data_IF_099071035122
#
_entry.id   IF_099071035122
#
_cell.length_a   1.000
_cell.length_b   1.000
_cell.length_c   1.000
_cell.angle_alpha   90.00
_cell.angle_beta   90.00
_cell.angle_gamma   90.00
#
_symmetry.space_group_name_H-M   'P 1'
#
loop_
_entity.id
_entity.type
_entity.pdbx_description
1 polymer ?
#
# COMPACT_ATOMS: atom_id res chain seq x y z
N UNK A 1 -0.11 4.83 -8.33
CA UNK A 1 -1.18 3.82 -8.68
C UNK A 1 -1.70 3.50 -7.97
N UNK A 2 -3.16 3.06 -8.23
CA UNK A 2 -4.69 2.48 -8.00
C UNK A 2 -4.39 1.09 -8.20
N UNK A 3 -4.63 0.29 -7.09
CA UNK A 3 -4.46 -1.32 -7.01
C UNK A 3 -4.90 -1.52 -8.02
N UNK A 4 -6.36 -1.11 -8.24
CA UNK A 4 -7.08 -2.15 -9.18
C UNK A 4 -7.06 -1.29 -11.03
N UNK A 5 -5.77 -0.44 -11.37
CA UNK A 5 -5.48 0.12 -12.30
C UNK A 5 -4.37 -0.80 -12.72
N UNK A 6 -3.53 -0.64 -14.37
CA UNK A 6 -2.39 -0.94 -14.80
C UNK A 6 -1.93 0.20 -14.60
N UNK A 7 -1.61 1.39 -14.99
CA UNK A 7 -0.99 2.43 -15.05
C UNK A 7 -0.54 3.03 -13.63
N UNK A 8 0.81 3.35 -13.65
CA UNK A 8 1.19 4.31 -12.89
C UNK A 8 0.92 5.83 -13.01
N UNK A 9 0.48 6.64 -12.42
CA UNK A 9 0.52 8.54 -12.18
C UNK A 9 0.94 8.67 -11.85
N UNK A 10 2.46 9.49 -12.37
CA UNK A 10 3.56 10.22 -12.18
C UNK A 10 3.32 11.89 -11.42
N UNK A 11 3.21 12.56 -10.91
CA UNK A 11 3.86 13.96 -10.46
C UNK A 11 4.66 13.96 -9.82
N UNK A 12 5.54 15.05 -10.61
CA UNK A 12 6.89 15.73 -11.18
C UNK A 12 6.79 16.88 -11.01
N UNK A 13 7.93 17.88 -11.24
CA UNK A 13 7.91 19.33 -11.50
C UNK A 13 8.41 19.80 -13.04
N UNK A 14 7.72 20.72 -13.35
CA UNK A 14 8.09 21.06 -14.67
C UNK A 14 9.17 21.92 -14.50
N UNK A 15 10.06 21.44 -15.10
CA UNK A 15 11.62 22.03 -15.14
C UNK A 15 11.62 23.07 -16.02
N UNK A 16 10.64 23.23 -17.08
CA UNK A 16 10.34 24.97 -17.66
C UNK A 16 10.15 25.75 -16.78
N UNK A 17 9.09 25.34 -15.96
CA UNK A 17 8.65 26.64 -15.26
C UNK A 17 9.78 26.60 -14.18
N UNK A 18 9.86 25.60 -12.81
CA UNK A 18 10.73 26.26 -11.78
C UNK A 18 11.60 24.73 -11.77
N UNK A 19 12.54 24.45 -10.90
CA UNK A 19 13.04 23.09 -10.50
C UNK A 19 12.54 23.09 -8.91
N UNK A 20 12.30 24.12 -8.10
CA UNK A 20 12.21 24.01 -6.87
C UNK A 20 10.64 24.10 -6.65
N UNK A 21 9.80 24.54 -7.19
CA UNK A 21 8.32 24.68 -6.97
C UNK A 21 7.51 23.74 -7.01
N UNK A 22 7.12 23.19 -5.87
CA UNK A 22 6.27 21.62 -6.07
C UNK A 22 4.98 21.95 -5.78
N UNK A 23 4.35 23.20 -5.82
CA UNK A 23 2.99 23.53 -4.83
C UNK A 23 2.18 22.44 -6.40
N UNK A 24 2.10 22.75 -7.32
CA UNK A 24 1.07 21.95 -8.48
C UNK A 24 1.31 20.29 -7.83
N UNK A 25 2.74 19.89 -8.11
CA UNK A 25 2.84 18.51 -7.35
C UNK A 25 1.93 17.98 -6.15
N UNK A 26 2.10 18.33 -5.32
CA UNK A 26 1.83 18.56 -3.81
C UNK A 26 -0.39 18.61 -3.98
N UNK A 27 -0.46 19.59 -4.47
CA UNK A 27 -1.78 20.01 -5.00
C UNK A 27 -2.49 18.86 -5.35
N UNK A 28 -1.96 18.04 -6.61
CA UNK A 28 -2.68 17.35 -7.54
C UNK A 28 -2.53 15.93 -6.63
N UNK A 29 -1.54 15.37 -5.97
CA UNK A 29 -1.11 14.61 -5.28
C UNK A 29 -2.08 14.38 -3.88
N UNK A 30 -2.57 15.50 -3.47
CA UNK A 30 -3.69 15.99 -2.18
C UNK A 30 -4.65 15.14 -3.26
N UNK A 31 -5.02 15.81 -4.18
CA UNK A 31 -6.39 15.79 -4.79
C UNK A 31 -6.72 14.34 -4.79
N UNK A 32 -5.92 12.87 -5.78
CA UNK A 32 -5.33 11.96 -5.35
C UNK A 32 -5.71 10.98 -4.04
N UNK A 33 -4.78 11.60 -3.05
CA UNK A 33 -5.01 10.94 -1.88
C UNK A 33 -6.33 10.85 -0.91
N UNK A 34 -7.01 12.27 -1.15
CA UNK A 34 -8.60 12.43 -1.01
C UNK A 34 -9.65 11.37 -1.80
N UNK A 35 -9.18 10.62 -2.49
CA UNK A 35 -9.96 10.00 -3.24
C UNK A 35 -9.84 8.12 -3.08
N UNK A 36 -8.67 8.38 -2.10
CA UNK A 36 -7.84 6.69 -1.49
C UNK A 36 -8.57 6.29 -0.04
N UNK A 37 -9.09 5.41 0.09
CA UNK A 37 -9.64 4.73 1.18
C UNK A 37 -8.84 4.35 2.09
N UNK A 38 -7.62 3.89 1.08
CA UNK A 38 -5.86 3.38 2.25
C UNK A 38 -4.95 3.68 1.12
N UNK A 39 -3.81 3.93 1.87
CA UNK A 39 -3.04 3.86 1.27
C UNK A 39 -1.44 3.28 1.24
N UNK A 40 -0.97 2.20 0.27
CA UNK A 40 -0.28 1.47 0.57
C UNK A 40 1.48 1.96 0.03
N UNK A 41 2.27 1.81 1.54
CA UNK A 41 3.65 2.23 1.09
C UNK A 41 4.50 1.25 1.66
N UNK A 42 5.94 1.77 1.60
CA UNK A 42 7.30 1.00 2.22
C UNK A 42 8.39 1.82 2.78
N UNK A 43 7.93 1.77 4.33
CA UNK A 43 8.35 2.93 5.48
C UNK A 43 7.43 4.17 4.87
N UNK A 44 6.80 4.33 4.16
CA UNK A 44 5.50 5.36 3.69
C UNK A 44 5.40 6.40 4.66
N UNK A 45 4.82 5.59 6.02
CA UNK A 45 4.46 6.34 7.40
C UNK A 45 5.33 7.31 7.88
N UNK A 46 7.08 6.74 7.70
CA UNK A 46 8.14 7.44 8.40
C UNK A 46 8.21 8.99 7.72
N UNK A 47 8.14 8.28 6.34
CA UNK A 47 8.96 9.58 5.12
C UNK A 47 7.95 10.15 4.85
N UNK A 48 6.92 9.67 3.52
CA UNK A 48 6.88 10.23 2.37
C UNK A 48 5.48 11.10 3.23
N UNK A 49 4.25 10.16 4.28
CA UNK A 49 3.26 11.05 4.38
C UNK A 49 3.72 12.18 5.02
N UNK A 50 4.53 11.81 6.19
CA UNK A 50 5.15 12.88 6.82
C UNK A 50 5.55 14.16 5.74
N UNK A 51 6.59 13.71 5.42
CA UNK A 51 7.30 14.97 3.77
C UNK A 51 6.14 15.51 3.33
N UNK A 52 4.91 14.65 2.81
CA UNK A 52 3.72 15.28 2.33
C UNK A 52 3.07 16.16 3.02
N UNK A 53 2.90 15.98 4.39
CA UNK A 53 2.18 17.01 5.21
C UNK A 53 2.94 17.96 5.60
N UNK A 54 4.16 17.94 5.16
CA UNK A 54 5.30 19.07 5.82
C UNK A 54 5.07 20.11 4.72
N UNK A 55 4.61 19.47 3.22
CA UNK A 55 4.65 20.81 2.17
C UNK A 55 3.18 20.68 2.14
N UNK A 56 2.16 20.39 2.47
CA UNK A 56 1.35 20.95 2.64
C UNK A 56 1.22 22.04 2.96
N UNK A 57 1.87 22.33 4.63
CA UNK A 57 1.65 23.25 5.53
C UNK A 57 2.50 24.14 4.64
N UNK A 58 3.83 23.74 4.15
CA UNK A 58 4.22 25.15 3.37
C UNK A 58 3.39 25.92 2.21
N UNK A 59 3.43 25.45 1.54
CA UNK A 59 2.00 25.85 0.47
C UNK A 59 1.33 26.33 1.19
N UNK A 60 0.70 26.14 2.36
CA UNK A 60 -0.88 26.94 2.69
C UNK A 60 -1.82 26.11 1.79
N UNK A 61 -2.05 24.78 1.64
CA UNK A 61 -2.82 23.96 1.52
C UNK A 61 -3.32 23.36 2.73
N UNK A 62 -5.34 23.13 2.59
CA UNK A 62 -5.80 22.33 3.63
C UNK A 62 -5.23 20.85 3.37
N UNK A 63 -5.08 20.94 5.57
CA UNK A 63 -4.93 19.13 5.92
C UNK A 63 -5.59 18.29 5.05
N UNK A 64 -5.18 17.38 5.04
CA UNK A 64 -5.85 16.05 5.36
C UNK A 64 -6.64 15.30 6.43
N UNK A 65 -7.22 14.89 5.74
CA UNK A 65 -8.09 13.70 6.99
C UNK A 65 -7.47 12.57 7.13
N UNK A 66 -7.24 12.06 8.15
CA UNK A 66 -6.95 10.89 9.10
C UNK A 66 -6.92 9.88 7.63
N UNK A 67 -5.55 9.51 7.07
CA UNK A 67 -5.61 8.62 5.79
C UNK A 67 -5.19 6.94 6.63
N UNK A 68 -6.00 5.88 5.94
CA UNK A 68 -5.73 4.74 6.57
C UNK A 68 -4.42 4.36 5.93
N UNK A 69 -3.52 3.53 6.53
CA UNK A 69 -2.14 3.15 5.40
C UNK A 69 -1.61 1.70 5.99
N UNK A 70 -0.90 0.90 5.24
CA UNK A 70 -0.58 0.06 5.43
C UNK A 70 0.86 0.29 4.90
N UNK A 71 1.93 0.27 5.99
CA UNK A 71 3.07 0.16 5.64
C UNK A 71 3.67 -1.45 5.47
N UNK A 72 3.95 -1.78 4.62
CA UNK A 72 4.74 -2.98 4.15
C UNK A 72 5.62 -3.06 4.73
N UNK A 73 6.46 -2.02 5.07
CA UNK A 73 8.19 -2.27 6.27
C UNK A 73 7.52 -2.77 7.59
N UNK A 74 6.50 -2.40 7.90
CA UNK A 74 5.92 -2.19 9.34
C UNK A 74 5.41 -3.42 9.63
N UNK A 75 4.28 -4.04 8.52
CA UNK A 75 3.81 -5.17 8.44
C UNK A 75 5.27 -6.50 7.94
N UNK A 76 6.34 -6.43 7.26
CA UNK A 76 7.39 -7.19 7.23
C UNK A 76 7.79 -7.28 8.95
N UNK A 77 8.56 -6.48 9.55
CA UNK A 77 9.01 -6.80 10.77
C UNK A 77 7.80 -7.59 11.62
N UNK A 78 6.53 -7.02 11.58
CA UNK A 78 5.86 -7.86 12.49
C UNK A 78 5.41 -8.92 12.23
N UNK A 79 5.49 -9.48 11.54
CA UNK A 79 5.10 -10.74 10.96
C UNK A 79 6.35 -11.97 10.52
N UNK A 80 7.35 -11.11 10.14
CA UNK A 80 8.60 -11.91 9.14
C UNK A 80 9.46 -11.76 9.77
N UNK A 81 10.70 -12.86 9.87
CA UNK A 81 12.05 -12.39 10.42
C UNK A 81 13.12 -12.39 8.83
N UNK A 82 12.99 -11.65 8.20
CA UNK A 82 13.78 -11.20 6.90
C UNK A 82 15.08 -10.97 7.25
N UNK A 83 16.58 -11.15 6.77
CA UNK A 83 17.33 -10.92 6.92
C UNK A 83 17.65 -9.43 6.41
N UNK A 84 16.97 -8.72 5.88
CA UNK A 84 16.59 -6.84 5.58
C UNK A 84 15.35 -7.22 4.97
N UNK A 85 14.92 -6.13 5.66
CA UNK A 85 13.43 -5.36 5.17
C UNK A 85 13.70 -4.34 4.06
N UNK A 86 14.66 -3.94 3.65
CA UNK A 86 14.52 -2.89 2.33
C UNK A 86 13.11 -3.60 1.26
N UNK A 87 12.59 -3.55 1.01
CA UNK A 87 11.66 -3.63 -0.30
C UNK A 87 12.43 -4.24 -1.55
N UNK A 88 13.84 -3.73 -2.09
CA UNK A 88 14.20 -4.74 -3.05
C UNK A 88 14.70 -6.04 -2.31
N UNK A 89 15.23 -5.97 -1.10
CA UNK A 89 15.75 -7.47 -0.95
C UNK A 89 13.89 -7.88 -0.77
N UNK A 90 13.12 -7.93 -0.27
CA UNK A 90 12.11 -8.72 0.00
C UNK A 90 11.31 -9.05 -1.30
N UNK A 91 11.55 -7.94 -2.23
CA UNK A 91 11.34 -8.50 -3.86
C UNK A 91 11.98 -9.61 -4.41
N UNK A 92 13.39 -9.76 -4.14
CA UNK A 92 14.12 -10.65 -4.59
C UNK A 92 13.89 -11.97 -3.78
N UNK A 93 13.74 -12.04 -2.51
CA UNK A 93 13.35 -13.03 -2.02
C UNK A 93 12.13 -13.79 -1.73
N UNK A 94 11.21 -12.99 -2.35
CA UNK A 94 9.83 -13.56 -3.12
C UNK A 94 9.71 -13.77 -4.12
N UNK A 95 10.85 -13.56 -5.24
CA UNK A 95 10.73 -13.31 -6.65
C UNK A 95 9.95 -13.12 -7.41
N UNK A 96 9.48 -11.73 -7.29
CA UNK A 96 8.65 -10.81 -7.42
C UNK A 96 9.29 -9.57 -8.56
N UNK A 97 10.32 -9.25 -8.27
CA UNK A 97 11.37 -8.58 -8.87
C UNK A 97 12.15 -8.04 -8.49
N UNK A 98 13.29 -7.14 -9.21
CA UNK A 98 14.07 -6.52 -8.07
C UNK A 98 14.43 -5.15 -8.34
N UNK A 99 14.92 -4.31 -8.13
CA UNK A 99 15.39 -2.39 -8.19
C UNK A 99 16.04 -2.40 -9.88
N UNK A 100 15.65 -1.45 -10.16
CA UNK A 100 16.40 -0.87 -11.31
C UNK A 100 17.86 -0.13 -10.49
N UNK A 101 18.66 -0.31 -11.52
CA UNK A 101 19.89 0.47 -10.75
C UNK A 101 19.81 1.65 -11.43
N UNK A 102 19.89 2.57 -10.68
CA UNK A 102 19.79 4.28 -10.47
C UNK A 102 21.04 5.01 -10.84
N UNK A 103 22.35 4.33 -11.26
CA UNK A 103 23.46 4.69 -10.75
C UNK A 103 24.36 6.05 -9.54
N UNK A 104 23.25 5.15 -8.67
CA UNK A 104 23.86 6.26 -7.24
C UNK A 104 23.67 8.01 -6.91
N UNK A 105 24.17 8.28 -6.65
CA UNK A 105 23.87 9.84 -6.30
C UNK A 105 23.53 10.52 -7.58
N UNK A 106 24.31 10.37 -8.86
CA UNK A 106 24.52 11.09 -9.99
C UNK A 106 22.85 11.29 -10.26
N UNK A 107 22.02 10.34 -10.46
CA UNK A 107 20.80 10.71 -10.52
C UNK A 107 19.86 11.50 -10.19
N UNK A 108 20.15 11.34 -8.79
CA UNK A 108 19.96 12.32 -7.49
C UNK A 108 20.49 13.79 -7.71
N UNK A 109 21.37 14.14 -8.15
CA UNK A 109 22.40 15.33 -8.27
C UNK A 109 21.50 15.75 -9.76
N UNK A 110 21.66 15.34 -10.79
CA UNK A 110 20.97 15.60 -12.13
C UNK A 110 19.42 15.96 -12.05
N UNK A 111 18.87 14.86 -11.33
CA UNK A 111 17.24 16.17 -10.84
C UNK A 111 17.23 17.07 -10.52
N UNK A 112 17.84 17.33 -9.30
CA UNK A 112 18.25 18.88 -8.88
C UNK A 112 18.90 19.88 -9.85
N UNK A 113 19.46 19.37 -10.38
CA UNK A 113 20.10 20.21 -11.65
C UNK A 113 19.07 20.45 -13.21
N UNK A 114 18.02 20.11 -12.92
CA UNK A 114 17.03 20.45 -13.85
C UNK A 114 17.22 19.42 -14.87
N UNK A 115 18.20 18.50 -15.45
CA UNK A 115 18.29 17.71 -15.95
C UNK A 115 17.16 16.51 -16.53
N UNK A 116 16.22 16.94 -17.76
CA UNK A 116 15.15 16.18 -18.08
C UNK A 116 15.30 14.89 -17.93
N UNK A 117 16.58 14.26 -18.43
CA UNK A 117 17.17 12.81 -18.98
C UNK A 117 17.12 12.53 -17.62
N UNK A 118 17.76 12.95 -16.69
CA UNK A 118 17.72 12.51 -15.14
C UNK A 118 16.25 12.31 -14.70
N UNK A 119 15.17 13.03 -14.82
CA UNK A 119 14.08 13.25 -14.47
C UNK A 119 13.52 11.90 -15.14
N UNK A 120 13.66 11.51 -16.24
CA UNK A 120 13.04 10.68 -16.97
C UNK A 120 13.02 9.07 -16.25
N UNK A 121 14.21 9.32 -16.37
CA UNK A 121 15.24 7.98 -15.89
C UNK A 121 15.02 7.84 -13.95
N UNK A 122 14.35 9.29 -13.48
CA UNK A 122 13.95 9.21 -11.85
C UNK A 122 12.25 8.49 -12.30
N UNK A 123 11.40 9.36 -12.84
CA UNK A 123 10.21 8.42 -13.42
C UNK A 123 9.69 7.06 -13.32
N UNK A 124 11.27 6.76 -14.22
CA UNK A 124 11.06 4.98 -14.98
C UNK A 124 11.40 4.14 -13.37
N UNK A 125 12.46 4.97 -12.96
CA UNK A 125 12.40 3.90 -11.40
C UNK A 125 11.67 3.52 -10.59
N UNK A 126 11.15 5.11 -10.00
CA UNK A 126 9.43 5.25 -9.35
C UNK A 126 8.75 4.09 -9.95
N UNK A 127 8.39 4.15 -11.17
CA UNK A 127 7.32 3.33 -11.79
C UNK A 127 7.22 1.86 -11.24
N UNK A 128 9.04 1.65 -11.28
CA UNK A 128 9.32 0.31 -11.14
C UNK A 128 9.20 -0.52 -9.63
N UNK A 129 9.35 0.99 -8.86
CA UNK A 129 9.23 0.24 -7.08
C UNK A 129 7.95 0.55 -6.73
N UNK A 130 7.21 1.14 -7.27
CA UNK A 130 5.65 1.01 -6.81
C UNK A 130 4.95 -0.50 -7.46
N UNK A 131 5.68 -0.63 -8.79
CA UNK A 131 4.54 -1.57 -9.13
C UNK A 131 5.64 -3.53 -8.30
N UNK A 132 7.28 -3.33 -8.43
CA UNK A 132 7.61 -3.95 -7.34
C UNK A 132 6.27 -4.14 -6.16
N UNK A 133 6.11 -2.63 -5.63
CA UNK A 133 5.44 -2.65 -3.82
C UNK A 133 4.30 -3.56 -4.12
N UNK A 134 3.52 -3.03 -4.93
CA UNK A 134 2.23 -3.56 -5.43
C UNK A 134 2.68 -5.59 -5.04
N UNK A 135 3.36 -5.78 -6.51
CA UNK A 135 3.90 -7.69 -6.01
C UNK A 135 4.22 -7.88 -4.45
N UNK A 136 4.78 -6.98 -4.08
CA UNK A 136 4.89 -7.39 -2.33
C UNK A 136 3.86 -7.58 -1.31
N UNK A 137 3.26 -6.29 -1.93
CA UNK A 137 2.16 -6.12 -1.05
C UNK A 137 1.21 -7.27 -0.99
N UNK A 138 0.77 -7.77 -2.14
CA UNK A 138 -0.03 -9.01 -2.71
C UNK A 138 0.37 -10.07 -2.11
N UNK A 139 1.72 -10.39 -2.31
CA UNK A 139 2.52 -11.58 -1.87
C UNK A 139 2.33 -11.39 0.16
N UNK A 140 2.60 -10.19 0.86
CA UNK A 140 2.26 -10.24 1.94
C UNK A 140 0.79 -10.40 2.44
N UNK A 141 0.06 -9.53 1.69
CA UNK A 141 -1.31 -9.29 2.32
C UNK A 141 -1.72 -10.94 3.17
N UNK A 142 -2.22 -12.14 2.91
CA UNK A 142 -2.65 -13.12 3.37
C UNK A 142 -1.83 -13.33 4.96
N UNK A 143 -0.72 -13.10 5.08
CA UNK A 143 -0.20 -12.89 6.23
C UNK A 143 -0.33 -11.40 7.33
N UNK A 144 -0.67 -10.18 6.48
CA UNK A 144 -0.65 -8.80 7.36
C UNK A 144 -1.74 -9.30 8.68
N UNK A 145 -1.09 -8.29 9.79
CA UNK A 145 -1.86 -8.37 11.34
C UNK A 145 -2.94 -6.97 11.39
N UNK A 146 -1.89 -6.03 10.91
CA UNK A 146 -2.40 -4.98 10.98
C UNK A 146 -3.24 -4.25 9.59
N UNK A 147 -3.36 -4.88 8.68
CA UNK A 147 -3.88 -4.79 7.39
C UNK A 147 -5.72 -4.04 7.99
N UNK A 148 -6.07 -2.91 7.50
CA UNK A 148 -7.48 -2.71 7.58
C UNK A 148 -8.81 -3.33 7.27
N UNK A 149 -10.21 -3.25 7.70
CA UNK A 149 -10.89 -4.01 7.56
C UNK A 149 -11.58 -3.18 6.12
N UNK A 150 -11.51 -3.76 4.88
CA UNK A 150 -11.89 -3.43 3.79
C UNK A 150 -13.16 -3.84 3.72
N UNK A 151 -14.23 -4.86 4.12
CA UNK A 151 -15.18 -5.63 4.35
C UNK A 151 -16.42 -4.83 5.29
N UNK A 152 -16.08 -3.20 6.00
CA UNK A 152 -17.11 -2.79 6.69
C UNK A 152 -18.15 -2.58 5.84
N UNK A 153 -18.39 -1.89 4.80
CA UNK A 153 -19.33 -1.51 4.11
C UNK A 153 -20.13 -2.35 3.15
N UNK A 154 -19.78 -3.73 3.51
CA UNK A 154 -20.42 -4.88 2.64
C UNK A 154 -21.93 -5.40 3.14
N UNK A 155 -22.66 -5.36 2.74
CA UNK A 155 -23.84 -6.00 3.21
C UNK A 155 -23.34 -7.65 3.13
N UNK A 156 -22.57 -8.17 2.70
CA UNK A 156 -22.24 -9.71 2.38
C UNK A 156 -20.89 -9.87 3.03
N UNK A 157 -20.77 -10.91 3.81
CA UNK A 157 -19.59 -11.97 4.18
C UNK A 157 -18.18 -11.78 3.21
N UNK A 158 -17.70 -10.40 3.01
CA UNK A 158 -16.42 -10.51 2.50
C UNK A 158 -15.10 -10.59 3.01
N UNK A 159 -13.97 -10.84 2.66
CA UNK A 159 -12.54 -10.74 3.22
C UNK A 159 -12.03 -9.50 3.51
N UNK A 160 -11.86 -9.09 4.81
CA UNK A 160 -11.40 -8.07 5.37
C UNK A 160 -10.40 -7.53 4.72
N UNK A 161 -9.34 -8.36 4.06
CA UNK A 161 -8.18 -7.64 3.00
C UNK A 161 -8.34 -7.17 1.84
N UNK A 162 -8.85 -7.79 1.00
CA UNK A 162 -9.08 -7.86 0.05
C UNK A 162 -10.64 -7.40 -0.53
N UNK A 163 -11.70 -7.40 -0.04
CA UNK A 163 -12.51 -7.03 -0.13
C UNK A 163 -13.40 -8.42 -1.27
N UNK A 164 -12.71 -9.52 -1.19
CA UNK A 164 -13.21 -10.48 -2.15
C UNK A 164 -14.53 -11.26 -1.89
N UNK A 165 -15.85 -11.53 -2.13
CA UNK A 165 -16.67 -12.32 -1.73
C UNK A 165 -16.17 -13.71 -1.70
N UNK A 166 -15.24 -14.29 -2.32
CA UNK A 166 -14.83 -15.72 -2.43
C UNK A 166 -14.45 -16.67 -1.39
N UNK A 167 -15.00 -16.41 -0.29
CA UNK A 167 -14.68 -16.92 0.97
C UNK A 167 -15.01 -18.44 1.24
N UNK A 168 -14.27 -19.07 2.00
CA UNK A 168 -14.76 -20.71 2.31
C UNK A 168 -14.44 -20.97 4.12
N UNK A 169 -15.38 -21.03 4.06
CA UNK A 169 -15.93 -21.58 5.55
C UNK A 169 -14.88 -23.04 6.04
N UNK A 170 -14.16 -22.75 7.37
CA UNK A 170 -13.37 -23.95 7.86
C UNK A 170 -14.18 -24.36 9.15
N UNK A 171 -13.14 -24.96 9.89
CA UNK A 171 -12.99 -25.36 11.02
C UNK A 171 -13.80 -24.61 11.83
N UNK A 172 -14.10 -24.61 13.26
CA UNK A 172 -14.22 -23.81 14.72
C UNK A 172 -13.04 -24.11 15.10
N UNK A 173 -12.76 -22.39 16.18
CA UNK A 173 -11.52 -22.54 16.07
C UNK A 173 -11.76 -21.82 18.42
N UNK A 174 -11.08 -22.46 18.56
CA UNK A 174 -11.45 -21.39 20.37
C UNK A 174 -9.96 -20.89 20.50
N UNK A 175 -10.69 -19.61 20.96
CA UNK A 175 -9.44 -18.43 21.63
C UNK A 175 -8.84 -18.94 22.62
N UNK A 176 -7.94 -18.11 22.73
CA UNK A 176 -7.40 -18.17 24.36
C UNK A 176 -8.10 -18.02 25.55
N UNK A 177 -8.89 -17.52 25.42
CA UNK A 177 -10.27 -16.87 25.94
C UNK A 177 -11.43 -17.70 26.08
N UNK A 178 -11.37 -19.07 25.54
CA UNK A 178 -12.24 -20.08 25.48
C UNK A 178 -13.26 -20.18 24.50
N UNK A 179 -13.59 -18.92 24.08
CA UNK A 179 -14.56 -18.31 22.96
C UNK A 179 -14.47 -19.13 21.81
N UNK A 180 -15.54 -19.63 20.86
CA UNK A 180 -15.86 -20.44 19.53
C UNK A 180 -15.42 -19.53 18.79
N UNK A 181 -14.91 -19.72 17.53
CA UNK A 181 -15.08 -18.41 16.66
C UNK A 181 -15.04 -19.27 15.43
N UNK A 182 -16.01 -18.91 13.84
CA UNK A 182 -15.78 -19.69 12.79
C UNK A 182 -14.79 -19.06 12.05
N UNK A 183 -13.42 -19.86 11.73
CA UNK A 183 -12.66 -19.03 10.77
C UNK A 183 -12.83 -19.56 9.17
N UNK A 184 -12.57 -18.63 8.66
CA UNK A 184 -12.97 -18.17 6.98
C UNK A 184 -11.55 -18.62 6.05
N UNK A 185 -11.57 -18.85 4.93
CA UNK A 185 -10.33 -18.35 4.02
C UNK A 185 -10.65 -18.05 2.92
N UNK A 186 -9.89 -16.54 2.44
CA UNK A 186 -10.07 -16.03 1.27
C UNK A 186 -9.47 -17.09 0.03
N UNK A 187 -10.55 -17.79 -0.95
CA UNK A 187 -9.56 -18.24 -1.85
C UNK A 187 -8.78 -17.02 -2.84
N UNK A 188 -8.68 -15.69 -3.43
CA UNK A 188 -8.32 -14.85 -3.88
C UNK A 188 -6.97 -14.39 -3.62
N UNK A 189 -7.15 -13.87 -1.86
CA UNK A 189 -5.63 -13.65 -1.49
C UNK A 189 -5.16 -14.64 -0.83
N UNK A 190 -5.55 -15.87 -0.39
CA UNK A 190 -5.43 -16.85 0.19
C UNK A 190 -5.31 -16.29 2.47
N UNK A 191 -5.96 -15.61 2.32
CA UNK A 191 -5.97 -14.73 4.15
C UNK A 191 -6.64 -15.62 4.89
N UNK A 192 -6.63 -16.05 6.07
CA UNK A 192 -7.61 -16.39 7.02
C UNK A 192 -7.94 -15.36 7.93
N UNK A 193 -9.15 -15.43 8.43
CA UNK A 193 -9.81 -14.72 9.52
C UNK A 193 -11.08 -15.01 10.34
N UNK A 194 -11.15 -14.61 11.55
CA UNK A 194 -12.60 -15.59 12.42
C UNK A 194 -13.46 -14.50 12.57
N UNK A 195 -15.01 -14.65 12.37
CA UNK A 195 -15.85 -14.57 12.74
C UNK A 195 -16.79 -14.75 13.87
N UNK A 196 -16.88 -13.60 15.41
CA UNK A 196 -17.64 -14.39 16.21
C UNK A 196 -18.87 -14.90 15.95
N UNK A 197 -18.89 -16.00 16.66
CA UNK A 197 -20.36 -16.53 16.44
C UNK A 197 -21.76 -16.24 16.50
N UNK A 198 -21.82 -15.27 17.44
CA UNK A 198 -22.93 -14.49 17.15
C UNK A 198 -23.08 -13.87 15.96
N UNK A 199 -22.43 -13.48 14.98
CA UNK A 199 -22.50 -12.74 14.14
C UNK A 199 -23.06 -13.47 13.09
N UNK A 200 -24.09 -14.37 13.62
CA UNK A 200 -24.62 -15.57 12.21
C UNK A 200 -25.85 -14.85 11.33
N UNK A 201 -25.93 -13.67 11.23
CA UNK A 201 -27.12 -13.21 10.84
C UNK A 201 -27.02 -12.56 9.84
N UNK A 202 -25.78 -12.61 8.81
CA UNK A 202 -25.78 -12.06 7.40
C UNK A 202 -25.67 -12.89 6.74
N UNK A 203 -26.61 -14.11 6.15
CA UNK A 203 -27.12 -14.97 5.74
C UNK A 203 -26.05 -15.09 3.84
N UNK A 204 -24.94 -15.57 4.19
CA UNK A 204 -24.66 -16.21 2.60
C UNK A 204 -25.69 -16.75 2.05
N UNK A 205 -25.92 -16.01 0.73
CA UNK A 205 -26.79 -16.43 0.15
C UNK A 205 -26.50 -17.65 -0.87
N UNK A 206 -27.03 -18.70 -0.91
CA UNK A 206 -27.04 -19.75 -1.37
C UNK A 206 -26.88 -19.74 -2.74
N UNK A 207 -26.51 -19.85 -3.93
CA UNK A 207 -26.44 -20.14 -4.62
C UNK A 207 -25.34 -21.25 -5.63
#
# INVERSE_FOLDING_TARGET
>A
KWLHRKKVKNFYLNFDESTTDDYEVVKQMREVLMKADCVVGHNGDRYDLKKFQSRLIYHKLPAMPPIVSVDTLKEARKVFKFSSNKLDYIAQYLGVGAKMDTGGIALWEGCANGSRKALSKMVSYCNMDVLILQKVYERLLPYMKGHPNLSLDSENITCPKCNSPNMVKKNLRRTAAGIMRRQYQCKDCGGHYTLRAAEKTKSLTQN
#
